data_IF_941506469496
#
_entry.id   IF_941506469496
#
_cell.length_a   1.000
_cell.length_b   1.000
_cell.length_c   1.000
_cell.angle_alpha   90.00
_cell.angle_beta   90.00
_cell.angle_gamma   90.00
#
_symmetry.space_group_name_H-M   'P 1'
#
loop_
_entity.id
_entity.type
_entity.pdbx_description
1 polymer ?
#
# COMPACT_ATOMS: atom_id res chain seq x y z
N UNK A 1 -30.62 -10.87 7.08
CA UNK A 1 -28.96 -10.62 7.76
C UNK A 1 -28.03 -11.93 7.85
N UNK A 2 -27.48 -12.57 6.47
CA UNK A 2 -26.20 -13.51 6.99
C UNK A 2 -25.20 -13.15 6.71
N UNK A 3 -24.28 -12.83 7.99
CA UNK A 3 -23.06 -12.58 7.97
C UNK A 3 -22.54 -13.68 7.22
N UNK A 4 -21.86 -12.95 6.32
CA UNK A 4 -20.60 -13.38 5.74
C UNK A 4 -19.61 -13.93 6.30
N UNK A 5 -19.12 -15.06 6.79
CA UNK A 5 -18.26 -15.69 7.62
C UNK A 5 -17.20 -15.39 6.90
N UNK A 6 -15.47 -14.67 7.02
CA UNK A 6 -14.78 -14.48 6.35
C UNK A 6 -14.23 -16.06 7.01
N UNK A 7 -13.53 -16.52 5.73
CA UNK A 7 -13.03 -18.06 5.92
C UNK A 7 -11.93 -17.51 6.87
N UNK A 8 -11.85 -18.27 8.35
CA UNK A 8 -10.18 -17.67 9.10
C UNK A 8 -9.13 -18.29 8.64
N UNK A 9 -9.65 -19.87 7.53
CA UNK A 9 -8.69 -19.94 6.96
C UNK A 9 -7.68 -19.19 5.97
N UNK A 10 -8.45 -18.66 4.98
CA UNK A 10 -7.96 -17.83 3.90
C UNK A 10 -6.92 -17.18 4.43
N UNK A 11 -7.42 -16.46 5.45
CA UNK A 11 -6.78 -14.96 6.18
C UNK A 11 -5.64 -15.37 6.92
N UNK A 12 -5.79 -16.25 7.82
CA UNK A 12 -4.66 -16.72 8.59
C UNK A 12 -3.43 -17.59 6.99
N UNK A 13 -3.80 -17.85 6.26
CA UNK A 13 -3.03 -18.70 5.10
C UNK A 13 -2.46 -17.00 4.31
N UNK A 14 -3.03 -16.06 3.99
CA UNK A 14 -2.48 -14.52 4.09
C UNK A 14 -1.41 -14.41 4.58
N UNK A 15 -2.01 -14.18 6.15
CA UNK A 15 -1.22 -13.59 6.89
C UNK A 15 -0.10 -14.58 7.42
N UNK A 16 0.39 -15.38 6.99
CA UNK A 16 1.61 -16.37 7.18
C UNK A 16 2.26 -16.23 6.45
N UNK A 17 1.72 -16.18 4.97
CA UNK A 17 2.61 -15.79 3.37
C UNK A 17 3.37 -14.30 3.40
N UNK A 18 2.46 -13.00 4.33
CA UNK A 18 2.76 -11.83 4.05
C UNK A 18 4.02 -11.89 5.36
N UNK A 19 3.64 -12.44 6.70
CA UNK A 19 4.76 -12.31 7.67
C UNK A 19 6.10 -12.96 7.24
N UNK A 20 5.76 -14.16 6.40
CA UNK A 20 7.09 -15.20 6.31
C UNK A 20 7.41 -14.19 5.15
N UNK A 21 7.20 -14.03 3.57
CA UNK A 21 7.58 -13.66 2.57
C UNK A 21 8.31 -12.04 3.01
N UNK A 22 7.84 -11.22 3.88
CA UNK A 22 8.17 -10.17 3.82
C UNK A 22 9.19 -9.83 4.96
N UNK A 23 9.60 -11.04 6.19
CA UNK A 23 10.24 -11.05 7.27
C UNK A 23 11.58 -10.37 6.46
N UNK A 24 12.25 -10.51 5.32
CA UNK A 24 13.65 -10.34 5.02
C UNK A 24 14.02 -9.19 4.07
N UNK A 25 12.72 -8.48 4.05
CA UNK A 25 12.63 -7.37 2.95
C UNK A 25 13.00 -6.06 3.82
N UNK A 26 13.95 -5.43 3.55
CA UNK A 26 13.81 -3.95 4.08
C UNK A 26 14.00 -2.45 3.40
N UNK A 27 13.21 -2.77 2.30
CA UNK A 27 12.63 -1.77 1.25
C UNK A 27 11.89 -1.62 0.74
N UNK A 28 11.57 -0.51 1.53
CA UNK A 28 9.49 -0.04 0.37
C UNK A 28 9.02 -0.59 -0.64
N UNK A 29 9.91 -0.73 -1.82
CA UNK A 29 9.79 -0.94 -2.83
C UNK A 29 9.32 -2.55 -2.82
N UNK A 30 10.30 -3.50 -2.42
CA UNK A 30 10.09 -5.22 -2.24
C UNK A 30 9.04 -5.07 -1.01
N UNK A 31 8.59 -4.14 -0.38
CA UNK A 31 7.49 -4.54 0.43
C UNK A 31 6.14 -4.25 -0.32
N UNK A 32 6.10 -3.07 -0.64
CA UNK A 32 5.10 -3.23 -1.66
C UNK A 32 4.88 -4.05 -2.82
N UNK A 33 5.88 -4.50 -4.06
CA UNK A 33 5.55 -5.72 -5.18
C UNK A 33 4.93 -6.76 -4.59
N UNK A 34 5.91 -7.52 -3.17
CA UNK A 34 5.38 -8.80 -2.57
C UNK A 34 4.31 -8.25 -1.99
N UNK A 35 3.89 -7.52 -1.48
CA UNK A 35 2.61 -7.68 -0.82
C UNK A 35 1.46 -7.69 -1.80
N UNK A 36 1.54 -6.78 -2.93
CA UNK A 36 0.34 -6.56 -4.11
C UNK A 36 0.38 -8.15 -4.48
N UNK A 37 1.30 -8.88 -4.87
CA UNK A 37 1.23 -9.99 -5.44
C UNK A 37 0.71 -11.31 -4.57
N UNK A 38 1.22 -11.31 -3.32
CA UNK A 38 0.66 -12.05 -2.33
C UNK A 38 -0.59 -11.52 -1.84
N UNK A 39 -0.93 -11.02 -1.97
CA UNK A 39 -2.69 -10.51 -1.64
C UNK A 39 -3.31 -10.72 -2.63
N UNK A 40 -3.00 -10.53 -3.85
CA UNK A 40 -3.92 -10.55 -5.29
C UNK A 40 -4.30 -12.17 -5.70
N UNK A 41 -2.84 -13.07 -5.43
CA UNK A 41 -2.83 -14.43 -5.25
C UNK A 41 -4.30 -15.27 -4.45
N UNK A 42 -3.75 -14.68 -3.12
CA UNK A 42 -4.71 -15.40 -2.19
C UNK A 42 -5.80 -14.46 -1.81
N UNK A 43 -6.29 -13.85 -2.10
CA UNK A 43 -8.14 -13.26 -2.13
C UNK A 43 -8.37 -13.24 -3.68
N UNK A 44 -7.30 -14.07 -4.52
CA UNK A 44 -7.99 -13.81 -5.98
C UNK A 44 -8.65 -12.87 -6.78
N UNK A 45 -8.12 -11.55 -6.13
CA UNK A 45 -8.68 -9.98 -6.23
C UNK A 45 -7.63 -8.85 -7.16
N UNK A 46 -7.36 -8.32 -8.01
CA UNK A 46 -6.55 -7.51 -8.25
C UNK A 46 -6.43 -6.07 -6.67
N UNK A 47 -5.10 -6.33 -6.57
CA UNK A 47 -5.18 -5.54 -5.87
C UNK A 47 -3.55 -4.12 -5.85
N UNK A 48 -4.13 -3.19 -5.14
CA UNK A 48 -3.36 -2.00 -5.40
C UNK A 48 -2.89 -1.74 -4.59
N UNK A 49 -1.05 -1.64 -4.37
CA UNK A 49 -0.52 -0.60 -3.17
C UNK A 49 -0.31 0.40 -3.69
N UNK A 50 -0.26 1.91 -3.15
CA UNK A 50 0.39 3.03 -3.33
C UNK A 50 1.03 4.20 -2.31
N UNK A 51 1.94 4.09 -2.47
CA UNK A 51 2.73 5.25 -1.48
C UNK A 51 3.25 6.24 -2.31
N UNK A 52 3.16 7.43 -1.36
CA UNK A 52 3.11 8.43 -2.13
C UNK A 52 4.98 8.93 -2.06
N UNK A 53 5.19 9.73 -2.84
CA UNK A 53 6.77 10.05 -3.17
C UNK A 53 7.31 11.16 -2.91
N UNK A 54 8.68 11.31 -1.79
CA UNK A 54 9.30 11.76 -0.98
C UNK A 54 8.76 13.86 -1.40
N UNK A 55 8.14 13.56 -2.32
CA UNK A 55 8.06 15.45 -3.28
C UNK A 55 6.62 15.52 -2.39
N UNK A 56 5.65 14.80 -2.37
CA UNK A 56 3.68 14.32 -2.25
C UNK A 56 3.58 15.03 -3.94
N UNK A 57 4.07 14.77 -5.38
CA UNK A 57 4.00 15.12 -6.37
C UNK A 57 3.31 13.87 -7.11
N UNK A 58 3.41 12.58 -6.74
CA UNK A 58 3.35 11.43 -7.10
C UNK A 58 2.97 10.80 -6.43
N UNK A 59 2.33 8.89 -6.71
CA UNK A 59 2.26 7.63 -6.23
C UNK A 59 3.15 7.04 -6.72
N UNK A 60 3.74 5.83 -6.63
CA UNK A 60 4.69 4.94 -6.59
C UNK A 60 3.37 4.05 -6.58
N UNK A 61 3.39 3.13 -7.78
CA UNK A 61 1.97 2.49 -7.63
C UNK A 61 2.43 0.84 -7.61
N UNK A 62 1.90 -0.33 -7.04
CA UNK A 62 2.06 -1.53 -7.33
C UNK A 62 0.46 -2.01 -7.55
N UNK A 63 0.27 -2.23 -8.51
CA UNK A 63 -0.97 -3.28 -8.77
C UNK A 63 -0.75 -4.80 -8.96
N UNK A 64 -1.17 -5.64 -9.12
CA UNK A 64 -1.06 -7.19 -9.47
C UNK A 64 -2.18 -7.73 -9.53
N UNK A 65 -2.57 -8.25 -10.59
CA UNK A 65 -3.88 -9.30 -10.92
C UNK A 65 -3.69 -10.35 -10.71
N UNK A 66 -4.77 -11.60 -9.78
CA UNK A 66 -4.54 -12.44 -9.60
C UNK A 66 -3.98 -13.43 -10.51
N UNK A 67 -2.57 -14.32 -10.14
CA UNK A 67 -1.46 -15.28 -11.11
C UNK A 67 -0.69 -14.05 -12.15
N UNK A 68 -1.02 -13.01 -12.34
CA UNK A 68 0.22 -12.25 -13.16
C UNK A 68 1.19 -11.58 -12.60
N UNK A 69 2.28 -10.69 -13.82
CA UNK A 69 3.31 -10.60 -12.27
C UNK A 69 2.94 -9.07 -11.64
N UNK A 70 3.22 -8.56 -11.06
CA UNK A 70 3.15 -7.18 -10.35
C UNK A 70 3.68 -6.20 -11.29
N UNK A 71 2.87 -5.05 -12.05
CA UNK A 71 2.97 -4.11 -12.67
C UNK A 71 3.42 -2.78 -11.70
N UNK A 72 4.90 -2.14 -12.05
CA UNK A 72 4.29 -0.84 -11.57
C UNK A 72 4.34 0.64 -12.16
N UNK A 73 3.55 1.11 -11.81
CA UNK A 73 3.77 2.90 -12.24
C UNK A 73 3.93 4.02 -12.04
N UNK A 74 3.88 4.69 -12.31
CA UNK A 74 4.08 6.67 -11.05
C UNK A 74 2.33 6.69 -11.77
N UNK A 75 2.17 7.71 -10.69
CA UNK A 75 0.90 8.46 -10.85
C UNK A 75 0.73 9.88 -10.22
N UNK A 76 0.45 10.52 -11.07
CA UNK A 76 0.36 11.74 -10.33
C UNK A 76 -0.82 11.87 -9.64
N UNK A 77 -0.05 12.60 -8.37
CA UNK A 77 -1.44 13.10 -7.31
C UNK A 77 -3.05 13.68 -7.79
N UNK A 78 -2.69 14.51 -8.89
CA UNK A 78 -3.78 14.86 -9.28
C UNK A 78 -5.13 13.60 -10.19
N UNK A 79 -4.32 13.23 -10.25
CA UNK A 79 -4.59 12.38 -11.21
C UNK A 79 -4.87 10.44 -10.80
N UNK A 80 -4.13 10.63 -9.36
CA UNK A 80 -4.71 8.91 -8.57
C UNK A 80 -5.52 8.76 -8.28
N UNK A 81 -6.08 9.86 -7.67
CA UNK A 81 -7.77 9.93 -7.14
C UNK A 81 -7.83 8.51 -6.06
N UNK A 82 -6.66 8.64 -4.59
CA UNK A 82 -6.58 7.98 -3.77
C UNK A 82 -7.18 8.90 -2.65
N UNK A 83 -7.32 10.48 -2.38
CA UNK A 83 -7.56 11.23 -1.54
C UNK A 83 -8.62 10.14 -0.34
N UNK A 84 -9.90 9.71 -0.81
CA UNK A 84 -10.95 9.65 -0.19
C UNK A 84 -10.07 8.14 0.64
N UNK A 85 -9.42 7.51 0.30
CA UNK A 85 -9.19 6.16 0.60
C UNK A 85 -7.87 6.51 1.64
N UNK A 86 -6.93 7.29 1.55
CA UNK A 86 -5.89 8.08 2.44
C UNK A 86 -6.55 8.77 3.54
N UNK A 87 -7.69 9.59 3.48
CA UNK A 87 -8.51 9.83 4.42
C UNK A 87 -9.44 9.67 5.40
N UNK A 88 -9.50 7.70 4.74
CA UNK A 88 -10.14 6.75 5.29
C UNK A 88 -9.54 6.22 7.03
N UNK A 89 -10.71 6.72 8.07
CA UNK A 89 -10.39 5.83 9.24
C UNK A 89 -10.70 4.30 9.26
N UNK A 90 -11.00 3.89 8.23
CA UNK A 90 -11.70 2.03 8.17
C UNK A 90 -12.03 2.15 6.94
N UNK A 91 -11.96 0.71 6.63
CA UNK A 91 -12.03 0.31 4.83
C UNK A 91 -13.45 1.04 4.41
N UNK A 92 -13.12 0.94 3.61
CA UNK A 92 -13.76 2.44 2.85
C UNK A 92 -14.23 1.59 1.10
N UNK A 93 -15.29 1.42 1.33
CA UNK A 93 -16.01 0.80 0.00
C UNK A 93 -16.71 2.24 -0.96
N UNK A 94 -15.70 2.10 -1.97
CA UNK A 94 -16.48 3.23 -3.11
C UNK A 94 -17.30 2.55 -4.32
N UNK A 95 -18.26 2.99 -4.76
CA UNK A 95 -19.19 2.60 -5.58
C UNK A 95 -18.15 3.67 -7.19
N UNK A 96 -18.24 2.70 -8.33
CA UNK A 96 -18.15 3.39 -9.42
C UNK A 96 -19.03 4.47 -9.69
N UNK A 97 -20.04 4.08 -9.72
CA UNK A 97 -21.22 4.51 -10.80
C UNK A 97 -21.71 5.74 -9.47
N UNK A 98 -21.39 6.19 -8.51
CA UNK A 98 -21.51 6.29 -7.28
C UNK A 98 -20.59 8.50 -7.74
N UNK A 99 -19.84 8.49 -8.44
CA UNK A 99 -18.95 9.42 -8.62
C UNK A 99 -18.99 10.12 -10.13
N UNK A 100 -19.34 11.40 -10.04
CA UNK A 100 -18.67 12.40 -11.06
C UNK A 100 -18.18 11.41 -12.53
N UNK A 101 -19.01 11.72 -13.36
CA UNK A 101 -18.37 11.57 -14.79
C UNK A 101 -16.28 12.17 -15.22
N UNK A 102 -16.45 13.57 -14.57
CA UNK A 102 -15.17 14.19 -14.75
C UNK A 102 -14.38 13.85 -13.91
N UNK A 103 -14.87 13.04 -12.67
CA UNK A 103 -13.07 12.48 -11.81
C UNK A 103 -13.11 11.18 -12.16
N UNK A 104 -14.30 10.22 -12.63
CA UNK A 104 -13.61 9.12 -13.45
C UNK A 104 -13.00 8.86 -14.74
N UNK A 105 -13.22 10.01 -15.58
CA UNK A 105 -12.33 10.01 -16.62
C UNK A 105 -10.74 10.52 -16.54
N UNK A 106 -10.77 11.17 -15.43
CA UNK A 106 -9.17 12.00 -15.24
C UNK A 106 -8.50 11.02 -14.12
N UNK A 107 -8.91 10.02 -13.62
CA UNK A 107 -8.68 9.25 -12.54
C UNK A 107 -7.86 8.15 -12.89
N UNK A 108 -6.51 7.40 -13.17
CA UNK A 108 -5.45 6.32 -13.41
C UNK A 108 -6.62 5.49 -12.36
N UNK A 109 -6.71 5.65 -11.03
CA UNK A 109 -7.45 4.65 -10.09
C UNK A 109 -8.78 3.93 -11.05
N UNK A 110 -9.70 5.03 -11.57
CA UNK A 110 -10.76 4.50 -11.34
C UNK A 110 -11.35 3.90 -12.85
N UNK A 111 -9.92 3.83 -13.80
CA UNK A 111 -9.81 3.28 -15.40
C UNK A 111 -10.15 1.90 -14.82
N UNK A 112 -9.35 1.18 -13.24
CA UNK A 112 -9.38 0.19 -13.40
C UNK A 112 -10.57 -0.70 -13.08
N UNK A 113 -11.52 -0.46 -12.29
CA UNK A 113 -12.69 -1.57 -11.11
C UNK A 113 -13.59 -1.30 -12.55
N UNK A 114 -14.43 -2.02 -12.61
CA UNK A 114 -15.53 -1.82 -13.35
C UNK A 114 -16.64 -1.92 -12.61
N UNK A 115 -16.60 -1.95 -11.15
CA UNK A 115 -18.08 -1.34 -10.42
C UNK A 115 -17.50 -1.15 -8.91
N UNK A 116 -16.51 -1.49 -8.67
CA UNK A 116 -16.18 -0.75 -6.81
C UNK A 116 -14.92 -0.69 -6.81
N UNK A 117 -14.69 -0.08 -5.48
CA UNK A 117 -12.86 -0.40 -4.66
C UNK A 117 -13.34 -0.35 -3.30
N UNK A 118 -12.78 -1.16 -2.69
CA UNK A 118 -12.53 -1.14 -1.74
C UNK A 118 -10.96 -0.66 -0.72
N UNK A 119 -10.68 0.29 -0.05
CA UNK A 119 -9.34 0.83 0.25
C UNK A 119 -8.87 1.17 1.82
N UNK A 120 -7.80 1.17 2.02
CA UNK A 120 -7.26 1.92 3.23
C UNK A 120 -6.45 2.81 3.21
N UNK A 121 -6.35 3.50 4.68
CA UNK A 121 -4.53 3.98 4.20
C UNK A 121 -3.55 3.27 4.75
N UNK A 122 -2.53 3.18 3.98
CA UNK A 122 -0.97 3.06 4.85
C UNK A 122 -0.59 4.25 4.89
N UNK A 123 0.04 4.33 6.41
CA UNK A 123 0.11 3.13 7.44
C UNK A 123 -1.49 3.04 7.94
N UNK A 124 -1.95 2.13 8.72
CA UNK A 124 -2.98 2.01 9.40
C UNK A 124 -2.68 1.60 10.56
N UNK A 125 -3.18 2.32 11.91
CA UNK A 125 -4.60 3.38 11.64
C UNK A 125 -3.47 4.88 11.15
N UNK A 126 -4.10 5.39 10.54
CA UNK A 126 -3.37 6.56 9.88
C UNK A 126 -2.83 7.48 10.77
N UNK A 127 -1.86 7.93 11.42
CA UNK A 127 -1.15 8.37 12.32
C UNK A 127 0.12 9.56 12.29
N UNK A 128 -0.21 10.03 11.47
CA UNK A 128 1.16 10.84 11.26
C UNK A 128 2.54 10.83 11.61
N UNK A 129 2.24 11.60 12.82
CA UNK A 129 3.34 11.31 13.89
C UNK A 129 4.23 10.48 14.14
N UNK A 130 3.94 9.10 13.97
CA UNK A 130 4.30 7.70 14.53
C UNK A 130 4.80 6.91 13.57
N UNK A 131 5.37 7.29 12.39
CA UNK A 131 5.30 6.21 10.84
C UNK A 131 6.48 7.21 10.27
N UNK A 132 7.74 6.00 9.78
CA UNK A 132 8.62 6.82 9.06
C UNK A 132 8.77 6.81 7.74
N UNK A 133 7.48 6.00 7.20
CA UNK A 133 7.20 6.22 5.90
C UNK A 133 6.07 7.22 5.45
N UNK A 134 6.13 7.32 3.61
CA UNK A 134 5.38 8.04 3.42
C UNK A 134 3.59 7.75 3.23
N UNK A 135 2.96 8.43 3.16
CA UNK A 135 0.84 8.09 3.06
C UNK A 135 1.18 7.12 1.83
N UNK A 136 0.34 6.33 1.77
CA UNK A 136 -0.39 5.35 0.60
C UNK A 136 -1.51 4.80 1.09
N UNK A 137 -2.00 4.12 0.52
CA UNK A 137 -3.10 2.88 0.58
C UNK A 137 -2.52 1.64 -0.37
N UNK A 138 -4.12 0.48 0.59
CA UNK A 138 -4.24 -0.77 -0.15
C UNK A 138 -5.67 -0.49 -0.64
N UNK A 139 -5.98 -1.11 -1.77
CA UNK A 139 -7.15 -0.88 -2.70
C UNK A 139 -6.97 -2.60 -2.77
N UNK A 140 -8.70 -2.67 -3.39
CA UNK A 140 -8.65 -3.97 -3.73
C UNK A 140 -9.64 -3.75 -4.38
N UNK A 141 -9.65 -4.11 -5.90
CA UNK A 141 -10.40 -3.73 -6.80
C UNK A 141 -11.41 -4.90 -7.27
N UNK A 142 -13.09 -4.67 -7.47
CA UNK A 142 -14.04 -4.82 -7.79
C UNK A 142 -14.43 -6.19 -6.73
N UNK A 143 -14.15 -5.42 -5.17
CA UNK A 143 -14.48 -6.92 -4.62
C UNK A 143 -15.52 -7.72 -4.78
N UNK A 144 -16.13 -8.67 -4.58
CA UNK A 144 -17.38 -9.48 -5.19
C UNK A 144 -17.71 -9.21 -3.52
N UNK A 145 -18.87 -9.71 -3.18
CA UNK A 145 -19.72 -10.05 -1.77
C UNK A 145 -19.65 -11.20 -1.33
N UNK A 146 -18.95 -12.12 -2.19
CA UNK A 146 -19.04 -13.64 -2.34
C UNK A 146 -17.27 -13.54 -1.47
N UNK A 147 -16.27 -12.35 -1.57
CA UNK A 147 -15.01 -13.16 -0.98
C UNK A 147 -15.16 -12.77 0.59
N UNK A 148 -14.27 -13.72 1.34
CA UNK A 148 -14.65 -14.44 2.15
C UNK A 148 -13.34 -13.33 3.02
N UNK A 149 -13.50 -12.04 2.77
CA UNK A 149 -12.76 -10.90 3.54
C UNK A 149 -13.73 -9.97 3.96
N UNK A 150 -13.47 -10.02 4.89
CA UNK A 150 -13.90 -8.76 6.51
C UNK A 150 -12.98 -7.97 6.24
N UNK A 151 -13.78 -6.31 6.84
CA UNK A 151 -13.07 -5.29 7.31
C UNK A 151 -11.95 -5.16 8.31
N UNK A 152 -11.75 -6.19 9.20
CA UNK A 152 -11.31 -6.68 10.04
C UNK A 152 -10.14 -7.15 9.60
N UNK A 153 -10.19 -8.05 8.87
CA UNK A 153 -9.15 -8.85 8.15
C UNK A 153 -8.24 -7.58 7.06
N UNK A 154 -8.91 -7.02 6.92
CA UNK A 154 -8.43 -6.01 5.79
C UNK A 154 -7.45 -5.29 6.97
N UNK A 155 -8.10 -4.78 7.69
CA UNK A 155 -7.50 -3.69 8.93
C UNK A 155 -5.79 -3.95 9.16
N UNK A 156 -6.35 -5.77 9.74
CA UNK A 156 -5.10 -6.64 10.37
C UNK A 156 -4.22 -6.51 9.18
N UNK A 157 -4.25 -7.17 7.88
CA UNK A 157 -3.66 -7.13 6.83
C UNK A 157 -2.58 -5.51 6.97
N UNK A 158 -3.80 -4.46 7.06
CA UNK A 158 -3.10 -2.95 6.41
C UNK A 158 -1.88 -2.40 7.93
N UNK A 159 -2.45 -2.94 8.75
CA UNK A 159 -1.34 -2.85 9.92
C UNK A 159 0.26 -3.75 10.17
N UNK A 160 -0.11 -4.79 9.69
CA UNK A 160 0.81 -6.04 9.23
C UNK A 160 2.00 -4.98 8.39
N UNK A 161 1.26 -4.78 7.30
CA UNK A 161 2.05 -3.62 6.11
C UNK A 161 2.80 -2.68 6.43
N UNK A 162 1.91 -2.29 7.46
CA UNK A 162 2.50 -0.74 8.04
C UNK A 162 3.92 -0.82 9.10
N UNK A 163 3.57 -2.50 9.49
CA UNK A 163 4.92 -2.56 10.45
C UNK A 163 6.36 -2.78 9.51
N UNK A 164 5.93 -3.89 8.99
CA UNK A 164 7.05 -3.44 7.51
C UNK A 164 7.55 -2.54 6.87
N UNK A 165 6.41 -1.69 6.88
CA UNK A 165 6.82 -0.53 5.79
C UNK A 165 7.88 0.60 6.91
N UNK A 166 7.27 0.56 7.84
CA UNK A 166 7.95 1.34 8.71
C UNK A 166 9.43 1.25 9.17
N UNK A 167 9.58 -0.63 9.42
CA UNK A 167 11.09 -1.20 9.24
C UNK A 167 11.61 -0.58 8.16
N UNK A 168 11.08 -0.62 6.88
CA UNK A 168 12.27 -0.46 5.30
C UNK A 168 12.12 1.01 5.51
N UNK A 169 11.51 1.57 6.19
CA UNK A 169 11.55 3.95 6.50
C UNK A 169 12.59 3.63 6.87
N UNK A 170 12.69 2.87 8.53
CA UNK A 170 13.65 3.08 9.49
C UNK A 170 15.12 2.76 8.97
N UNK A 171 14.96 1.12 8.30
CA UNK A 171 16.21 1.26 7.77
C UNK A 171 17.11 2.15 6.52
N UNK A 172 16.05 2.59 5.88
CA UNK A 172 16.66 3.65 4.67
C UNK A 172 16.99 5.13 5.09
N UNK A 173 16.46 5.67 5.89
CA UNK A 173 16.48 6.62 7.44
C UNK A 173 18.39 6.48 8.04
N UNK A 174 18.75 5.06 8.53
CA UNK A 174 19.55 4.44 9.50
C UNK A 174 20.93 4.87 8.04
N UNK A 175 20.80 4.28 6.63
CA UNK A 175 21.37 4.81 5.44
C UNK A 175 21.96 5.74 5.28
N UNK A 176 20.73 6.62 5.15
CA UNK A 176 21.12 7.81 4.63
C UNK A 176 21.89 8.20 5.80
N UNK A 177 21.79 8.99 7.01
CA UNK A 177 22.31 8.97 8.01
C UNK A 177 23.83 8.31 7.56
N UNK A 178 24.12 7.45 7.74
CA UNK A 178 25.66 6.74 7.84
C UNK A 178 26.52 7.64 6.28
N UNK A 179 26.05 7.59 5.21
CA UNK A 179 26.17 8.33 3.95
C UNK A 179 26.48 9.62 4.20
N UNK A 180 25.94 10.77 4.91
CA UNK A 180 25.89 11.80 5.35
C UNK A 180 26.95 11.90 6.35
N UNK A 181 27.02 11.10 7.19
CA UNK A 181 27.88 10.79 8.06
C UNK A 181 29.62 10.79 7.44
N UNK A 182 29.25 10.12 6.75
CA UNK A 182 30.61 9.73 6.01
C UNK A 182 31.36 11.73 5.27
N UNK A 183 30.27 11.36 4.59
CA UNK A 183 30.68 12.80 3.54
C UNK A 183 30.77 13.89 4.37
N UNK A 184 30.04 14.53 5.53
CA UNK A 184 31.28 14.79 6.24
C UNK A 184 32.11 14.59 6.75
N UNK A 185 32.54 13.77 6.94
CA UNK A 185 34.19 13.70 7.60
C UNK A 185 35.09 13.42 6.31
N UNK A 186 35.01 13.27 5.41
CA UNK A 186 35.55 13.20 4.27
C UNK A 186 36.05 14.52 4.08
N UNK A 187 34.99 15.61 3.94
CA UNK A 187 34.95 16.84 3.92
C UNK A 187 35.72 17.48 4.83
N UNK A 188 35.37 17.31 5.94
CA UNK A 188 36.33 17.49 6.83
C UNK A 188 37.95 16.90 7.31
N UNK A 189 38.25 15.88 6.98
CA UNK A 189 39.55 15.57 6.66
C UNK A 189 40.36 16.39 5.18
N UNK A 190 39.86 16.46 4.07
CA UNK A 190 39.96 17.56 3.10
C UNK A 190 40.52 18.50 3.17
N UNK A 191 39.67 19.37 4.43
CA UNK A 191 40.39 20.53 4.86
C UNK A 191 40.92 20.81 6.27
N UNK A 192 41.44 19.75 6.41
CA UNK A 192 42.63 19.54 7.71
C UNK A 192 43.56 19.06 7.35
N UNK A 193 43.93 18.16 5.93
CA UNK A 193 44.98 18.03 5.42
C UNK A 193 45.38 18.78 4.64
#
# INVERSE_FOLDING_TARGET
>A
MESTVSSPVVVNTLWQQLMRQLADIFDAHGVCWASAKIIADGLGLQTIIALQGESGAYYDVWHCEPNERVKQARWIVEQASFDPFVAAEKPLLQQKFDLPAGELIKSELWQLPSTALKGLPLPFPNKPATHFMPQGVLCLVDPAESVPFDDEALENIAILLTTFLDRAGLSARSQKQTVEFATVHEISHSLTS
#
